data_IF_757114092851
#
_entry.id   IF_757114092851
#
_cell.length_a   1.000
_cell.length_b   1.000
_cell.length_c   1.000
_cell.angle_alpha   90.00
_cell.angle_beta   90.00
_cell.angle_gamma   90.00
#
_symmetry.space_group_name_H-M   'P 1'
#
loop_
_entity.id
_entity.type
_entity.pdbx_description
1 polymer ?
#
# COMPACT_ATOMS: atom_id res chain seq x y z
N UNK A 1 -1.21 0.67 -26.77
CA UNK A 1 -1.04 1.36 -25.41
C UNK A 1 -1.67 1.22 -24.37
N UNK A 2 -0.91 -0.29 -23.38
CA UNK A 2 -1.74 -0.45 -22.68
C UNK A 2 -1.42 1.06 -21.26
N UNK A 3 -2.56 1.13 -20.75
CA UNK A 3 -2.25 2.13 -20.13
C UNK A 3 -1.94 1.89 -18.39
N UNK A 4 -0.22 2.32 -18.54
CA UNK A 4 0.68 1.35 -17.08
C UNK A 4 0.21 1.88 -15.74
N UNK A 5 -0.36 2.93 -15.54
CA UNK A 5 -0.96 3.09 -14.35
C UNK A 5 -2.37 3.10 -13.94
N UNK A 6 -2.55 2.49 -12.35
CA UNK A 6 -4.20 2.61 -11.76
C UNK A 6 -4.16 4.26 -11.81
N UNK A 7 -5.39 5.18 -12.59
CA UNK A 7 -5.72 6.40 -12.14
C UNK A 7 -6.50 6.36 -11.52
N UNK A 8 -6.10 6.93 -10.20
CA UNK A 8 -6.64 7.44 -9.04
C UNK A 8 -7.43 8.47 -9.22
N UNK A 9 -8.54 8.61 -8.97
CA UNK A 9 -9.14 10.42 -8.36
C UNK A 9 -10.42 10.30 -7.22
N UNK A 10 -10.72 11.62 -6.85
CA UNK A 10 -11.29 11.46 -5.62
C UNK A 10 -12.27 11.35 -5.63
N UNK A 11 -13.48 10.77 -6.43
CA UNK A 11 -14.61 9.42 -6.21
C UNK A 11 -14.25 8.00 -5.90
N UNK A 12 -12.79 7.98 -5.51
CA UNK A 12 -12.04 6.32 -5.40
C UNK A 12 -12.20 6.25 -4.29
N UNK A 13 -12.24 5.03 -3.27
CA UNK A 13 -12.55 5.16 -1.40
C UNK A 13 -11.47 4.04 -1.34
N UNK A 14 -10.75 3.83 -0.64
CA UNK A 14 -9.80 2.77 0.26
C UNK A 14 -10.59 1.97 0.74
N UNK A 15 -11.06 0.37 0.77
CA UNK A 15 -11.84 -0.34 2.08
C UNK A 15 -10.01 -0.84 2.48
N UNK A 16 -10.40 -0.93 4.34
CA UNK A 16 -9.25 -1.99 5.18
C UNK A 16 -9.73 -3.00 5.24
N UNK A 17 -8.76 -3.96 4.33
CA UNK A 17 -9.31 -5.30 3.94
C UNK A 17 -8.47 -6.55 4.92
N UNK A 18 -7.64 -6.09 5.02
CA UNK A 18 -6.49 -6.44 6.25
C UNK A 18 -5.64 -5.47 6.80
N UNK A 19 -5.29 -6.44 8.20
CA UNK A 19 -3.91 -5.56 8.98
C UNK A 19 -3.06 -6.69 9.77
N UNK A 20 -1.80 -6.83 9.27
CA UNK A 20 -0.61 -7.97 9.72
C UNK A 20 0.28 -7.06 10.39
N UNK A 21 0.45 -7.43 11.90
CA UNK A 21 1.24 -7.00 12.33
C UNK A 21 2.50 -8.47 13.03
N UNK A 22 3.43 -8.32 12.18
CA UNK A 22 4.51 -9.04 12.49
C UNK A 22 5.31 -8.94 13.90
N UNK A 23 5.33 -10.11 14.53
CA UNK A 23 6.01 -9.77 15.77
C UNK A 23 7.05 -10.22 16.36
N UNK A 24 8.21 -9.53 15.45
CA UNK A 24 9.87 -9.33 15.61
C UNK A 24 10.36 -8.37 15.28
N UNK A 25 11.39 -8.28 16.70
CA UNK A 25 12.39 -7.20 16.58
C UNK A 25 12.41 -5.99 15.56
N UNK A 26 11.43 -4.78 15.20
CA UNK A 26 11.57 -4.31 14.36
C UNK A 26 10.20 -3.75 13.95
N UNK A 27 9.43 -3.92 14.05
CA UNK A 27 8.21 -3.95 14.26
C UNK A 27 7.02 -3.53 12.98
N UNK A 28 7.52 -4.25 11.63
CA UNK A 28 6.68 -4.20 10.72
C UNK A 28 4.81 -4.44 10.55
N UNK A 29 4.47 -3.52 10.43
CA UNK A 29 2.55 -3.44 9.90
C UNK A 29 2.08 -3.29 8.65
N UNK A 30 1.65 -4.70 8.40
CA UNK A 30 1.03 -4.47 6.79
C UNK A 30 -0.29 -4.03 7.01
N UNK A 31 -0.58 -3.02 6.24
CA UNK A 31 -2.42 -2.36 6.09
C UNK A 31 -2.66 -2.32 4.74
N UNK A 32 -3.54 -3.70 4.35
CA UNK A 32 -4.44 -4.00 2.86
C UNK A 32 -5.57 -3.38 2.95
N UNK A 33 -5.63 -2.80 1.74
CA UNK A 33 -6.56 -1.95 1.23
C UNK A 33 -7.16 -2.21 -0.29
N UNK A 34 -8.35 -2.37 -0.55
CA UNK A 34 -9.26 -2.29 -1.64
C UNK A 34 -9.15 -1.03 -2.11
N UNK A 35 -8.81 -0.53 -3.25
CA UNK A 35 -9.42 0.63 -4.24
C UNK A 35 -10.61 -0.04 -5.05
N UNK A 36 -11.43 1.14 -4.65
CA UNK A 36 -13.21 1.39 -5.20
C UNK A 36 -13.37 2.14 -6.11
N UNK A 37 -13.82 2.24 -7.15
CA UNK A 37 -14.61 3.22 -7.96
C UNK A 37 -15.73 3.83 -7.05
N UNK A 38 -16.01 4.58 -8.27
CA UNK A 38 -17.25 5.48 -7.50
C UNK A 38 -18.61 4.55 -7.74
N UNK A 39 -18.75 3.54 -8.05
CA UNK A 39 -19.25 2.77 -8.39
C UNK A 39 -19.70 1.59 -7.04
N UNK A 40 -18.38 1.45 -5.94
CA UNK A 40 -17.99 0.75 -5.59
C UNK A 40 -17.43 -0.86 -5.79
N UNK A 41 -17.11 -0.96 -7.10
CA UNK A 41 -16.05 -1.45 -7.86
C UNK A 41 -15.35 -1.92 -7.83
N UNK A 42 -14.52 -3.23 -6.54
CA UNK A 42 -12.39 -3.26 -6.94
C UNK A 42 -11.84 -2.78 -8.53
N UNK A 43 -10.93 -2.00 -8.17
CA UNK A 43 -9.98 -1.44 -9.41
C UNK A 43 -9.08 -1.73 -9.10
N UNK A 44 -8.26 -2.56 -8.25
CA UNK A 44 -6.55 -2.30 -7.54
C UNK A 44 -6.44 -2.77 -6.03
N UNK A 45 -5.48 -2.98 -5.74
CA UNK A 45 -5.31 -3.19 -4.21
C UNK A 45 -4.21 -2.20 -3.85
N UNK A 46 -4.28 -1.56 -2.57
CA UNK A 46 -3.24 -0.92 -2.05
C UNK A 46 -2.03 -1.51 -0.72
N UNK A 47 -0.75 -1.85 -0.29
CA UNK A 47 -0.84 -2.14 0.87
C UNK A 47 0.39 -1.22 1.25
N UNK A 48 0.39 -0.95 2.23
CA UNK A 48 1.16 -0.01 3.13
C UNK A 48 2.20 -0.92 4.43
N UNK A 49 3.41 -0.95 3.67
CA UNK A 49 4.14 -1.90 4.90
C UNK A 49 4.97 -0.62 5.83
N UNK A 50 5.03 -0.95 6.62
CA UNK A 50 5.18 0.40 8.22
C UNK A 50 6.13 -0.08 8.73
N UNK A 51 7.37 0.66 9.16
CA UNK A 51 8.62 0.18 10.09
C UNK A 51 9.39 -0.63 9.38
N UNK A 52 9.86 -0.30 7.89
CA UNK A 52 10.85 -1.58 7.26
C UNK A 52 12.09 -1.39 7.68
N UNK A 53 12.69 -0.62 8.94
CA UNK A 53 13.81 -0.48 9.65
C UNK A 53 13.69 -1.42 10.75
N UNK A 54 14.88 -2.38 10.78
CA UNK A 54 15.35 -3.07 11.89
C UNK A 54 16.34 -2.21 12.77
N UNK A 55 16.34 -1.04 12.58
CA UNK A 55 17.14 -0.09 13.66
C UNK A 55 16.63 0.72 14.41
N UNK A 56 16.68 0.47 15.83
CA UNK A 56 15.75 0.55 17.15
C UNK A 56 15.62 2.36 16.93
N UNK A 57 16.80 3.11 16.21
CA UNK A 57 16.88 4.46 17.15
C UNK A 57 16.63 5.59 15.61
N UNK A 58 15.85 5.15 14.32
CA UNK A 58 16.06 6.21 13.16
C UNK A 58 14.64 5.89 12.52
N UNK A 59 13.77 7.09 12.60
CA UNK A 59 12.67 7.28 11.97
C UNK A 59 12.38 6.11 11.13
N UNK A 60 11.33 5.84 10.82
CA UNK A 60 10.93 4.17 10.26
C UNK A 60 10.06 4.30 8.69
N UNK A 61 10.89 4.45 7.87
CA UNK A 61 10.74 4.30 6.75
C UNK A 61 9.47 3.47 6.40
N UNK A 62 8.46 3.79 5.51
CA UNK A 62 6.97 2.98 5.15
C UNK A 62 7.06 2.91 3.40
N UNK A 63 7.14 1.63 2.95
CA UNK A 63 6.46 1.59 1.50
C UNK A 63 5.04 1.37 1.18
N UNK A 64 4.71 2.03 0.55
CA UNK A 64 3.28 1.72 -0.69
C UNK A 64 3.79 1.58 -1.63
N UNK A 65 2.86 0.31 -1.88
CA UNK A 65 2.90 -0.49 -3.07
C UNK A 65 1.14 -0.91 -3.73
N UNK A 66 1.04 -0.59 -5.06
CA UNK A 66 -0.23 -1.07 -5.52
C UNK A 66 -0.37 -1.39 -6.51
N UNK A 67 -1.23 -2.45 -6.89
CA UNK A 67 -1.71 -3.21 -7.72
C UNK A 67 -2.69 -3.24 -9.00
N UNK A 68 -2.86 -3.27 -9.49
CA UNK A 68 -3.63 -3.57 -10.92
C UNK A 68 -4.91 -4.66 -10.54
N UNK A 69 -6.21 -5.14 -10.80
CA UNK A 69 -6.97 -6.30 -10.26
C UNK A 69 -5.80 -7.27 -11.18
N UNK A 70 -5.39 -7.32 -12.28
CA UNK A 70 -4.42 -8.51 -12.17
C UNK A 70 -2.94 -8.78 -11.29
N UNK A 71 -3.26 -8.10 -10.41
CA UNK A 71 -1.89 -8.21 -9.45
C UNK A 71 -0.41 -7.42 -10.21
N UNK A 72 -0.47 -6.77 -11.18
CA UNK A 72 0.74 -6.24 -11.81
C UNK A 72 1.20 -5.00 -10.54
N UNK A 73 2.31 -4.85 -10.33
CA UNK A 73 2.76 -3.60 -9.83
C UNK A 73 2.66 -2.53 -10.43
N UNK A 74 1.83 -1.55 -10.13
CA UNK A 74 1.67 -0.37 -10.96
C UNK A 74 2.47 0.72 -10.01
N UNK A 75 2.49 0.62 -8.56
CA UNK A 75 3.25 1.88 -8.10
C UNK A 75 3.94 1.47 -6.80
N UNK A 76 5.78 1.36 -7.00
CA UNK A 76 6.04 1.02 -5.61
C UNK A 76 6.66 1.99 -5.18
N UNK A 77 6.99 2.68 -4.15
CA UNK A 77 7.50 3.92 -3.22
C UNK A 77 8.20 3.51 -1.77
N UNK A 78 9.12 3.73 -1.65
CA UNK A 78 9.90 3.92 -0.31
C UNK A 78 9.94 5.22 -0.07
N UNK A 79 9.58 5.70 1.10
CA UNK A 79 9.75 7.01 1.57
C UNK A 79 9.81 6.90 3.47
N UNK A 80 11.31 7.62 3.11
CA UNK A 80 12.02 8.04 4.52
C UNK A 80 11.27 8.61 5.23
N UNK A 81 10.91 8.61 6.47
CA UNK A 81 10.43 9.57 7.49
C UNK A 81 11.64 10.48 8.16
N UNK A 82 11.35 11.86 7.55
CA UNK A 82 12.48 12.27 8.07
C UNK A 82 12.38 12.72 9.77
#
# INVERSE_FOLDING_TARGET
MLRDHLKIDESHTLEKVNHIQLRHQGQEEISEFIVKDAGGNPIGKVSVHDHLSTRRSYPTSYRVTQTDMAGRVVVDTLREVL
#
